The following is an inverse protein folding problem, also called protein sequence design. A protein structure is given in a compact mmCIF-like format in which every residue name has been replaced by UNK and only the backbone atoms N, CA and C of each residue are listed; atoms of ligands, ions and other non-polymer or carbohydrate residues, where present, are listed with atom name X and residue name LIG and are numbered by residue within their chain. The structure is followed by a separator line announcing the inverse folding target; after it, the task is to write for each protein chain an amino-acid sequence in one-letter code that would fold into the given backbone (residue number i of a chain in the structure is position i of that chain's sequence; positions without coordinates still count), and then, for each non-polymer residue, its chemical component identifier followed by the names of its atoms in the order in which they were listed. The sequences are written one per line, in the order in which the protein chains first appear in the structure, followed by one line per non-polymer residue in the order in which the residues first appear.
data_IF_855611931024
#
_entry.id   IF_855611931024
#
_cell.length_a   1.000
_cell.length_b   1.000
_cell.length_c   1.000
_cell.angle_alpha   90.00
_cell.angle_beta   90.00
_cell.angle_gamma   90.00
#
_symmetry.space_group_name_H-M   'P 1'
#
loop_
_entity.id
_entity.type
_entity.pdbx_description
1 polymer ?
#
# COMPACT_ATOMS: atom_id res chain seq x y z
N UNK A 1 -35.75 13.69 -10.05
CA UNK A 1 -34.86 14.73 -9.90
C UNK A 1 -34.06 14.87 -11.65
N UNK A 2 -34.72 16.48 -12.10
CA UNK A 2 -33.94 16.66 -13.32
C UNK A 2 -32.70 16.80 -13.12
N UNK A 3 -32.29 17.24 -12.22
CA UNK A 3 -31.06 17.61 -11.66
C UNK A 3 -30.04 16.60 -11.62
N UNK A 4 -29.82 15.93 -10.80
CA UNK A 4 -29.49 14.33 -10.69
C UNK A 4 -29.40 13.55 -12.15
N UNK A 5 -30.18 13.39 -13.01
CA UNK A 5 -30.43 13.12 -13.97
C UNK A 5 -29.57 13.99 -15.31
N UNK A 6 -29.11 14.92 -15.00
CA UNK A 6 -28.68 15.74 -15.71
C UNK A 6 -27.06 16.04 -15.76
N UNK A 7 -26.70 15.33 -13.69
CA UNK A 7 -25.51 15.39 -13.56
C UNK A 7 -24.92 13.65 -14.24
N UNK A 8 -26.05 12.78 -14.36
CA UNK A 8 -25.43 11.08 -14.92
C UNK A 8 -25.61 11.47 -16.03
N UNK A 9 -25.88 11.91 -16.65
CA UNK A 9 -26.06 12.13 -18.01
C UNK A 9 -24.65 13.07 -18.73
N UNK A 10 -24.16 14.00 -17.76
CA UNK A 10 -22.69 14.16 -18.09
C UNK A 10 -21.61 13.79 -17.30
N UNK A 11 -21.83 12.99 -16.02
CA UNK A 11 -21.23 12.16 -15.57
C UNK A 11 -21.40 10.95 -15.18
N UNK A 12 -21.36 9.80 -16.05
CA UNK A 12 -21.48 8.80 -15.72
C UNK A 12 -21.35 7.63 -14.71
N UNK A 13 -22.72 6.99 -13.86
CA UNK A 13 -21.94 6.15 -13.05
C UNK A 13 -21.60 7.11 -11.49
N UNK A 14 -22.14 8.81 -11.73
CA UNK A 14 -21.80 9.29 -9.86
C UNK A 14 -22.96 8.95 -9.23
N UNK A 15 -24.50 8.68 -9.74
CA UNK A 15 -25.75 8.64 -9.02
C UNK A 15 -25.57 7.38 -8.09
N UNK A 16 -24.62 6.68 -8.22
CA UNK A 16 -24.45 5.08 -7.71
C UNK A 16 -24.08 5.16 -5.92
N UNK A 17 -24.85 4.36 -5.34
CA UNK A 17 -23.82 3.95 -4.19
C UNK A 17 -22.80 4.52 -3.32
N UNK A 18 -22.39 5.26 -2.74
CA UNK A 18 -21.07 4.82 -2.44
C UNK A 18 -20.10 6.31 -2.89
N UNK A 19 -20.61 7.51 -3.35
CA UNK A 19 -19.87 8.41 -4.54
C UNK A 19 -20.53 9.50 -4.27
N UNK A 20 -21.52 9.64 -3.64
CA UNK A 20 -22.61 11.23 -2.74
C UNK A 20 -21.38 12.16 -3.07
N UNK A 21 -20.38 12.22 -2.24
CA UNK A 21 -19.53 12.99 -1.89
C UNK A 21 -18.92 14.25 -3.19
N UNK A 22 -19.20 13.38 -4.70
CA UNK A 22 -19.03 13.93 -5.82
C UNK A 22 -20.42 14.10 -6.44
N UNK A 23 -21.32 14.02 -6.01
CA UNK A 23 -22.64 14.38 -6.25
C UNK A 23 -22.29 15.82 -5.11
N UNK A 24 -22.32 16.15 -4.54
CA UNK A 24 -22.51 17.30 -3.51
C UNK A 24 -21.27 18.56 -3.93
N UNK A 25 -20.37 18.11 -4.49
CA UNK A 25 -19.28 18.61 -5.42
C UNK A 25 -19.87 19.24 -6.38
N UNK A 26 -20.28 18.27 -7.32
CA UNK A 26 -20.70 18.90 -8.64
C UNK A 26 -22.14 19.70 -8.32
N UNK A 27 -22.93 19.63 -7.41
CA UNK A 27 -24.03 20.73 -7.04
C UNK A 27 -22.77 22.20 -6.36
N UNK A 28 -22.38 22.07 -5.79
CA UNK A 28 -21.80 23.60 -5.38
C UNK A 28 -20.80 24.19 -6.53
N UNK A 29 -20.35 23.49 -7.54
CA UNK A 29 -19.60 23.90 -8.55
C UNK A 29 -20.89 24.45 -9.42
N UNK A 30 -21.42 23.82 -9.64
CA UNK A 30 -22.87 24.34 -10.64
C UNK A 30 -23.74 26.08 -10.29
N UNK A 31 -23.64 25.91 -8.80
CA UNK A 31 -24.02 27.32 -8.12
C UNK A 31 -23.15 28.08 -7.80
N UNK A 32 -21.65 27.90 -8.44
CA UNK A 32 -20.61 29.08 -8.31
C UNK A 32 -20.68 30.18 -9.50
N UNK A 33 -20.15 31.12 -9.29
CA UNK A 33 -19.88 32.28 -10.13
C UNK A 33 -18.63 32.10 -11.03
N UNK A 34 -18.81 32.63 -11.96
CA UNK A 34 -17.44 32.33 -12.98
C UNK A 34 -16.55 32.84 -12.11
N UNK A 35 -16.07 34.02 -11.59
CA UNK A 35 -14.96 34.44 -10.79
C UNK A 35 -15.45 33.78 -9.15
N UNK A 36 -15.71 32.67 -9.08
CA UNK A 36 -16.27 32.24 -7.48
C UNK A 36 -14.82 31.16 -7.11
N UNK A 37 -14.87 30.72 -5.93
CA UNK A 37 -14.79 29.30 -5.49
C UNK A 37 -15.42 28.66 -4.74
N UNK A 38 -15.74 27.27 -4.72
CA UNK A 38 -15.89 26.27 -3.54
C UNK A 38 -15.23 25.84 -3.06
N UNK A 39 -15.45 25.57 -1.80
CA UNK A 39 -14.36 24.24 -1.00
C UNK A 39 -15.27 23.27 -0.27
N UNK A 40 -15.06 21.96 -0.89
CA UNK A 40 -15.70 20.79 -0.38
C UNK A 40 -14.86 20.00 0.61
N UNK A 41 -15.26 19.41 1.68
CA UNK A 41 -14.45 18.42 2.40
C UNK A 41 -14.66 16.83 1.78
N UNK A 42 -14.47 15.94 1.26
CA UNK A 42 -14.75 14.94 1.15
C UNK A 42 -14.05 13.80 1.53
N UNK A 43 -13.93 12.41 1.94
CA UNK A 43 -13.58 11.15 2.01
C UNK A 43 -12.51 11.21 1.23
N UNK A 44 -11.20 10.91 1.81
CA UNK A 44 -10.02 10.96 1.29
C UNK A 44 -10.31 9.61 -0.07
N UNK A 45 -11.03 8.73 -0.21
CA UNK A 45 -11.04 7.29 -0.84
C UNK A 45 -11.93 7.99 -2.01
N UNK A 46 -12.08 9.38 -2.15
CA UNK A 46 -13.04 9.98 -3.26
C UNK A 46 -12.30 10.52 -4.08
N UNK A 47 -11.03 10.92 -3.85
CA UNK A 47 -9.61 11.39 -4.80
C UNK A 47 -8.91 9.98 -5.28
N UNK A 48 -9.02 8.74 -5.38
CA UNK A 48 -7.93 8.00 -5.59
C UNK A 48 -8.93 6.33 -6.07
N UNK A 49 -9.90 6.11 -5.41
CA UNK A 49 -11.33 5.13 -5.40
C UNK A 49 -11.40 4.64 -7.87
N UNK A 50 -11.24 3.80 -7.98
CA UNK A 50 -11.33 3.31 -9.03
C UNK A 50 -12.61 3.02 -9.48
N UNK A 51 -13.09 2.92 -8.73
CA UNK A 51 -14.86 2.57 -8.77
C UNK A 51 -15.49 3.82 -9.95
N UNK A 52 -15.77 3.55 -11.47
CA UNK A 52 -16.50 4.08 -12.08
C UNK A 52 -16.83 5.23 -12.37
N UNK A 53 -17.93 5.53 -11.29
CA UNK A 53 -18.37 7.03 -10.95
C UNK A 53 -17.64 7.82 -10.22
N UNK A 54 -16.68 7.59 -9.33
CA UNK A 54 -15.46 8.16 -8.80
C UNK A 54 -14.59 8.75 -10.07
N UNK A 55 -14.07 8.14 -10.89
CA UNK A 55 -13.25 7.95 -11.73
C UNK A 55 -13.70 8.93 -12.54
N UNK A 56 -14.70 8.70 -13.35
CA UNK A 56 -15.46 9.69 -14.00
C UNK A 56 -15.89 11.09 -13.92
N UNK A 57 -16.28 11.41 -12.28
CA UNK A 57 -16.33 12.86 -11.61
C UNK A 57 -15.19 13.41 -11.75
N UNK A 58 -13.80 12.44 -11.00
CA UNK A 58 -12.45 13.47 -11.25
C UNK A 58 -12.42 13.69 -12.54
N UNK A 59 -12.32 12.91 -13.58
CA UNK A 59 -12.06 12.66 -15.21
C UNK A 59 -13.07 14.51 -15.50
N UNK A 60 -14.00 14.20 -15.57
CA UNK A 60 -14.93 15.44 -15.81
C UNK A 60 -14.40 17.18 -15.15
N UNK A 61 -14.45 16.81 -13.58
CA UNK A 61 -13.81 18.28 -13.19
C UNK A 61 -12.34 18.53 -13.60
N UNK A 62 -11.59 17.95 -13.76
CA UNK A 62 -10.09 17.98 -14.53
C UNK A 62 -10.16 18.59 -15.59
N UNK A 63 -11.05 17.58 -16.56
CA UNK A 63 -10.77 18.04 -17.87
C UNK A 63 -11.83 19.29 -17.95
N UNK A 64 -13.02 20.04 -17.29
CA UNK A 64 -13.56 21.48 -17.24
C UNK A 64 -12.49 22.30 -16.20
N UNK A 65 -11.45 21.86 -16.08
CA UNK A 65 -10.12 22.85 -15.26
C UNK A 65 -10.84 23.38 -13.90
N UNK A 66 -11.75 22.71 -13.42
CA UNK A 66 -12.64 23.17 -12.11
C UNK A 66 -11.95 22.64 -11.06
N UNK A 67 -10.83 22.18 -10.92
CA UNK A 67 -10.13 21.93 -9.11
C UNK A 67 -8.82 22.83 -9.78
N UNK A 68 -8.66 23.37 -8.66
CA UNK A 68 -7.57 24.30 -8.29
C UNK A 68 -6.57 23.54 -7.65
N UNK A 69 -7.13 23.27 -6.48
CA UNK A 69 -6.00 22.37 -5.04
C UNK A 69 -6.74 21.69 -4.75
N UNK A 70 -5.92 20.17 -3.87
CA UNK A 70 -6.34 19.15 -3.71
C UNK A 70 -5.58 19.23 -1.83
N UNK A 71 -6.06 19.38 -1.34
CA UNK A 71 -5.55 19.38 0.12
C UNK A 71 -5.72 18.19 1.18
N UNK A 72 -4.88 17.42 1.72
CA UNK A 72 -4.95 15.99 2.48
C UNK A 72 -4.65 15.93 3.66
N UNK A 73 -5.93 16.27 4.21
CA UNK A 73 -6.36 16.51 5.80
C UNK A 73 -5.29 15.33 6.99
N UNK A 74 -5.09 16.00 7.91
CA UNK A 74 -4.43 14.88 9.37
C UNK A 74 -5.64 14.04 9.69
N UNK A 75 -5.83 12.60 10.25
CA UNK A 75 -6.41 12.19 10.20
C UNK A 75 -7.51 12.63 11.71
N UNK A 76 -8.54 12.43 12.27
CA UNK A 76 -9.05 12.59 13.48
C UNK A 76 -9.49 14.35 13.87
N UNK A 77 -9.11 14.82 12.71
CA UNK A 77 -9.55 16.07 12.53
C UNK A 77 -11.52 16.14 12.67
N UNK A 78 -12.22 15.26 12.70
CA UNK A 78 -13.61 15.23 12.99
C UNK A 78 -13.41 14.37 14.11
N UNK A 79 -14.18 15.01 15.23
CA UNK A 79 -14.45 14.16 16.66
C UNK A 79 -15.13 12.77 16.60
N UNK A 80 -15.66 12.50 15.49
CA UNK A 80 -16.78 11.83 15.52
C UNK A 80 -16.23 10.18 15.14
N UNK A 81 -14.82 10.68 13.85
CA UNK A 81 -14.41 9.56 13.17
C UNK A 81 -13.03 9.95 12.79
N UNK A 82 -12.28 8.83 12.87
CA UNK A 82 -11.11 8.52 12.27
C UNK A 82 -10.78 8.64 10.48
N UNK A 83 -11.67 8.41 9.96
CA UNK A 83 -11.65 8.76 8.29
C UNK A 83 -10.80 9.98 7.99
N UNK A 84 -9.70 9.45 7.41
CA UNK A 84 -8.95 10.77 6.48
C UNK A 84 -9.92 11.67 5.65
N UNK A 85 -9.76 12.70 5.87
CA UNK A 85 -10.64 13.79 4.78
C UNK A 85 -9.22 14.18 3.68
N UNK A 86 -9.67 15.40 2.60
CA UNK A 86 -9.09 15.85 1.78
C UNK A 86 -10.15 17.06 1.48
N UNK A 87 -9.30 18.07 1.46
CA UNK A 87 -9.95 19.47 1.23
C UNK A 87 -9.92 19.78 0.28
N UNK A 88 -10.96 20.34 -0.85
CA UNK A 88 -10.57 20.59 -2.17
C UNK A 88 -11.20 21.90 -2.91
N UNK A 89 -10.14 22.68 -3.41
CA UNK A 89 -10.71 23.91 -3.61
C UNK A 89 -10.90 24.20 -5.13
N UNK A 90 -11.89 24.44 -5.49
CA UNK A 90 -12.98 24.20 -6.73
C UNK A 90 -13.35 26.04 -7.19
N UNK A 91 -12.69 25.83 -8.23
CA UNK A 91 -12.92 27.41 -9.45
C UNK A 91 -12.58 27.20 -10.94
N UNK A 92 -12.58 28.06 -11.41
CA UNK A 92 -12.94 27.83 -12.98
C UNK A 92 -11.51 28.27 -14.08
N UNK A 93 -11.01 27.37 -14.68
CA UNK A 93 -9.93 27.61 -16.13
C UNK A 93 -8.67 26.94 -15.53
N UNK A 94 -8.44 25.75 -14.86
CA UNK A 94 -7.36 25.43 -13.89
C UNK A 94 -6.71 24.85 -15.26
N UNK A 95 -5.35 24.33 -15.24
CA UNK A 95 -4.72 23.74 -16.08
C UNK A 95 -3.71 22.76 -15.61
N UNK A 96 -3.50 23.40 -13.79
CA UNK A 96 -2.64 22.68 -13.36
C UNK A 96 -3.87 22.64 -11.81
N UNK A 97 -3.42 21.63 -10.53
CA UNK A 97 -3.75 21.30 -9.61
C UNK A 97 -2.56 21.26 -8.72
N UNK A 98 -2.88 22.23 -7.61
CA UNK A 98 -2.17 22.08 -6.06
C UNK A 98 -2.14 21.01 -5.68
N UNK A 99 -1.42 20.47 -5.49
CA UNK A 99 -1.29 19.09 -4.73
C UNK A 99 -0.17 19.17 -3.07
N UNK A 100 -1.41 19.41 -2.01
CA UNK A 100 -0.94 19.86 -0.93
C UNK A 100 -1.49 18.05 0.23
N UNK A 101 0.00 18.12 0.54
CA UNK A 101 0.04 17.01 2.00
C UNK A 101 0.05 17.63 3.34
N UNK A 102 -0.79 18.17 3.44
CA UNK A 102 -1.10 18.43 4.95
C UNK A 102 -1.29 17.75 6.16
N UNK A 103 -1.40 16.22 5.95
CA UNK A 103 -1.69 14.99 6.80
C UNK A 103 -0.63 15.04 8.39
N UNK A 104 0.71 15.64 8.15
CA UNK A 104 1.63 16.14 9.41
C UNK A 104 1.35 17.33 9.63
N UNK A 105 0.62 17.92 9.38
CA UNK A 105 0.17 19.85 9.95
C UNK A 105 -0.57 19.79 11.03
N UNK A 106 -0.63 19.49 12.37
CA UNK A 106 -2.01 19.53 13.28
C UNK A 106 -0.88 18.95 14.81
N UNK A 107 -1.98 19.46 15.81
CA UNK A 107 -1.33 18.88 16.92
C UNK A 107 -2.14 17.86 17.33
N UNK A 108 -1.00 16.58 17.76
CA UNK A 108 -2.14 15.81 17.99
C UNK A 108 -2.86 15.73 19.53
N UNK A 109 -3.63 15.33 19.52
CA UNK A 109 -4.61 15.23 20.96
C UNK A 109 -5.33 13.94 21.28
N UNK A 110 -5.72 13.50 22.25
CA UNK A 110 -6.28 12.19 22.52
C UNK A 110 -6.92 11.79 21.56
N UNK A 111 -8.34 12.72 21.39
CA UNK A 111 -9.17 12.75 21.05
C UNK A 111 -9.44 13.10 19.33
N UNK A 112 -8.84 14.40 18.97
CA UNK A 112 -9.07 15.13 17.47
C UNK A 112 -7.51 15.74 17.74
N UNK A 113 -7.42 15.39 16.42
CA UNK A 113 -6.27 16.86 16.19
C UNK A 113 -6.33 17.65 15.69
N UNK A 114 -5.76 18.71 16.12
CA UNK A 114 -6.27 20.28 15.79
C UNK A 114 -5.19 21.17 15.40
N UNK A 115 -5.81 21.65 14.62
CA UNK A 115 -4.70 22.93 13.99
C UNK A 115 -4.14 23.85 14.98
N UNK A 116 -3.13 24.46 14.63
CA UNK A 116 -3.14 26.08 15.09
C UNK A 116 -2.60 26.85 14.07
N UNK A 117 -2.92 28.08 14.23
CA UNK A 117 -2.45 29.31 13.32
C UNK A 117 -1.10 28.96 12.59
N UNK A 118 -0.37 28.75 13.17
CA UNK A 118 1.17 28.14 12.36
C UNK A 118 0.72 27.27 11.35
N UNK A 119 0.41 25.75 12.02
CA UNK A 119 -0.44 24.91 10.37
C UNK A 119 -1.11 25.26 9.75
N UNK A 120 -2.02 26.42 9.92
CA UNK A 120 -3.03 27.04 8.83
C UNK A 120 -2.10 27.98 7.69
N UNK A 121 -1.24 28.68 8.75
CA UNK A 121 -0.14 29.59 7.75
C UNK A 121 1.10 28.78 6.60
N UNK A 122 1.26 27.73 7.26
CA UNK A 122 1.98 26.67 6.65
C UNK A 122 1.12 26.42 5.58
N UNK A 123 -0.12 25.85 5.21
CA UNK A 123 -0.93 25.51 4.49
C UNK A 123 -1.34 26.48 3.49
N UNK A 124 -1.48 27.66 3.75
CA UNK A 124 -1.62 29.14 3.02
C UNK A 124 -0.51 29.28 2.37
N UNK A 125 0.84 29.23 2.33
CA UNK A 125 2.12 29.08 1.98
C UNK A 125 2.36 28.51 1.03
N UNK A 126 1.67 26.62 1.67
CA UNK A 126 1.95 25.81 0.76
C UNK A 126 0.88 25.96 -0.87
N UNK A 127 0.06 26.20 -0.18
CA UNK A 127 -1.09 26.93 -1.52
C UNK A 127 -0.45 27.65 -2.37
N UNK A 128 0.21 28.63 -2.34
CA UNK A 128 1.05 29.29 -3.00
C UNK A 128 1.94 29.24 -3.74
N UNK A 129 3.19 28.08 -3.22
CA UNK A 129 4.39 27.89 -3.56
C UNK A 129 4.46 26.38 -3.51
N UNK A 130 5.62 25.74 -4.04
CA UNK A 130 5.99 24.15 -3.82
C UNK A 130 7.13 24.45 -2.51
N UNK A 131 6.67 23.42 -1.49
CA UNK A 131 7.51 22.72 -0.77
C UNK A 131 7.77 21.17 -0.66
N UNK A 132 7.97 20.46 0.17
CA UNK A 132 8.83 18.81 0.65
C UNK A 132 7.04 18.40 0.85
N UNK A 133 5.82 19.07 0.72
CA UNK A 133 4.51 18.48 0.95
C UNK A 133 3.88 19.47 0.06
N UNK A 134 3.75 20.46 -0.91
CA UNK A 134 3.48 20.93 -1.98
C UNK A 134 3.96 20.86 -2.97
N UNK A 135 2.74 20.66 -4.40
CA UNK A 135 3.19 20.55 -5.92
C UNK A 135 2.19 21.16 -6.47
N UNK A 136 2.48 21.71 -7.62
CA UNK A 136 1.63 22.07 -8.83
C UNK A 136 1.76 21.43 -9.97
N UNK A 137 0.95 20.45 -10.39
CA UNK A 137 0.53 19.57 -11.24
C UNK A 137 -0.34 19.71 -12.36
N UNK A 138 0.14 19.36 -13.63
CA UNK A 138 -0.55 19.77 -14.57
C UNK A 138 -1.76 18.68 -14.61
N UNK A 139 -2.59 19.19 -15.19
CA UNK A 139 -4.00 18.31 -15.70
C UNK A 139 -3.84 17.30 -16.74
N UNK A 140 -2.82 17.51 -17.74
CA UNK A 140 -2.65 17.04 -18.74
C UNK A 140 -1.44 15.15 -18.11
N UNK A 141 -0.90 15.57 -17.10
CA UNK A 141 0.06 14.74 -16.28
C UNK A 141 -1.00 13.56 -15.37
N UNK A 142 -2.49 14.47 -14.94
CA UNK A 142 -3.12 14.18 -13.93
C UNK A 142 -4.23 12.48 -14.90
N UNK A 143 -4.37 13.40 -15.78
CA UNK A 143 -5.14 12.18 -16.82
C UNK A 143 -4.30 11.00 -17.59
N UNK A 144 -3.56 11.40 -18.37
CA UNK A 144 -2.64 10.69 -19.04
C UNK A 144 -1.80 9.58 -18.42
N UNK A 145 -1.13 10.33 -16.87
CA UNK A 145 -0.18 9.47 -16.56
C UNK A 145 -0.65 8.99 -14.99
N UNK A 146 -1.36 9.31 -14.63
CA UNK A 146 -1.87 8.99 -13.06
C UNK A 146 -3.42 8.71 -12.70
N UNK A 147 -4.25 7.88 -14.03
CA UNK A 147 -5.38 7.22 -14.10
C UNK A 147 -6.62 8.42 -13.11
N UNK A 148 -6.48 9.63 -13.23
CA UNK A 148 -7.38 10.29 -12.63
C UNK A 148 -7.10 10.59 -10.78
N UNK A 149 -5.94 9.86 -10.03
CA UNK A 149 -5.96 10.02 -8.87
C UNK A 149 -5.41 11.24 -8.75
N UNK A 150 -6.03 11.78 -7.87
CA UNK A 150 -5.92 13.30 -7.60
C UNK A 150 -5.22 12.98 -6.09
N UNK A 151 -4.78 12.39 -5.29
CA UNK A 151 -4.67 12.10 -4.07
C UNK A 151 -3.11 13.06 -3.93
N UNK A 152 -2.71 14.39 -3.08
CA UNK A 152 -1.54 14.27 -3.19
C UNK A 152 -0.31 13.57 -2.78
N UNK A 153 -0.30 12.75 -1.94
CA UNK A 153 0.71 11.83 -2.04
C UNK A 153 1.72 10.86 -3.02
N UNK A 154 0.47 11.16 -4.22
CA UNK A 154 0.77 10.29 -5.71
C UNK A 154 1.98 10.91 -6.12
N UNK A 155 1.97 12.96 -6.24
CA UNK A 155 2.81 13.44 -6.49
C UNK A 155 4.03 14.15 -5.84
N UNK A 156 3.86 14.04 -4.33
CA UNK A 156 4.72 14.44 -3.39
C UNK A 156 5.72 13.49 -3.37
N UNK A 157 5.81 12.31 -4.13
CA UNK A 157 6.90 10.81 -3.42
C UNK A 157 7.97 11.62 -4.22
N UNK A 158 9.07 12.00 -3.14
CA UNK A 158 10.45 11.83 -3.66
C UNK A 158 10.54 11.14 -4.89
N UNK A 159 11.25 10.73 -5.88
CA UNK A 159 11.29 9.85 -7.12
C UNK A 159 12.71 9.56 -6.46
N UNK A 160 12.45 7.87 -5.81
CA UNK A 160 14.44 7.47 -5.37
C UNK A 160 14.95 7.27 -6.67
N UNK A 161 16.07 7.62 -6.96
CA UNK A 161 16.86 7.25 -8.24
C UNK A 161 17.09 5.85 -8.21
N UNK A 162 16.96 5.09 -9.41
CA UNK A 162 17.61 3.95 -9.58
C UNK A 162 18.43 3.74 -10.46
N UNK A 163 19.99 3.86 -10.54
CA UNK A 163 21.44 3.67 -10.83
C UNK A 163 20.94 2.72 -11.79
N UNK A 164 21.14 2.52 -12.76
CA UNK A 164 20.83 1.38 -14.01
C UNK A 164 19.75 0.22 -13.31
N UNK A 165 18.44 0.97 -13.46
CA UNK A 165 17.45 0.64 -12.78
C UNK A 165 16.95 -0.80 -14.20
N UNK A 166 16.06 -1.59 -13.98
CA UNK A 166 15.25 -2.65 -14.79
C UNK A 166 14.21 -3.06 -14.06
N UNK A 167 12.99 -2.88 -15.03
CA UNK A 167 11.79 -3.23 -14.54
C UNK A 167 11.95 -4.71 -13.74
N UNK A 168 11.49 -5.01 -12.56
CA UNK A 168 10.69 -6.18 -11.83
C UNK A 168 10.44 -7.45 -12.69
N UNK A 169 9.63 -7.14 -13.51
CA UNK A 169 9.18 -8.06 -14.62
C UNK A 169 10.36 -8.77 -15.50
N UNK A 170 11.39 -7.91 -15.83
CA UNK A 170 12.48 -8.35 -16.55
C UNK A 170 13.11 -9.44 -15.76
N UNK A 171 13.22 -9.76 -14.46
CA UNK A 171 14.01 -11.00 -13.41
C UNK A 171 12.93 -11.55 -13.07
N UNK A 172 11.59 -11.62 -13.38
CA UNK A 172 10.81 -12.09 -13.22
C UNK A 172 10.07 -13.44 -13.71
N UNK A 173 9.44 -14.94 -13.46
CA UNK A 173 8.97 -15.53 -14.70
C UNK A 173 7.45 -15.53 -14.48
N UNK A 174 6.97 -14.92 -13.18
CA UNK A 174 5.53 -14.74 -13.06
C UNK A 174 5.30 -13.88 -11.64
N UNK A 175 4.67 -13.29 -11.98
CA UNK A 175 3.64 -12.54 -11.00
C UNK A 175 2.18 -12.94 -10.48
N UNK A 176 1.60 -13.43 -9.60
CA UNK A 176 0.21 -13.79 -9.42
C UNK A 176 -0.18 -13.24 -7.56
N UNK A 177 -1.50 -13.28 -7.59
CA UNK A 177 -1.97 -12.95 -6.43
C UNK A 177 -1.74 -14.83 -5.75
N UNK A 178 -1.54 -14.49 -4.40
CA UNK A 178 -2.17 -15.86 -3.33
C UNK A 178 -3.78 -15.62 -3.25
N UNK A 179 -3.83 -17.36 -2.87
CA UNK A 179 -5.43 -17.97 -2.72
C UNK A 179 -6.15 -17.05 -2.04
N UNK A 180 -7.50 -16.32 -2.40
CA UNK A 180 -8.33 -15.94 -1.88
C UNK A 180 -9.25 -17.21 -1.09
N UNK A 181 -9.41 -17.13 0.21
CA UNK A 181 -10.04 -18.44 0.54
C UNK A 181 -11.07 -17.36 1.82
N UNK A 182 -11.81 -18.36 1.64
CA UNK A 182 -12.77 -17.60 2.87
C UNK A 182 -12.51 -18.13 4.32
N UNK A 183 -12.82 -17.51 5.40
CA UNK A 183 -13.01 -17.50 6.49
C UNK A 183 -13.34 -18.97 6.78
N UNK A 184 -14.49 -18.84 6.65
CA UNK A 184 -15.08 -20.39 6.67
C UNK A 184 -15.17 -21.57 5.75
N UNK A 185 -14.31 -21.25 4.96
CA UNK A 185 -13.37 -22.69 3.75
C UNK A 185 -12.15 -22.70 4.55
N UNK A 186 -11.51 -21.85 4.94
CA UNK A 186 -10.53 -22.10 5.72
C UNK A 186 -10.18 -23.02 6.63
N UNK A 187 -11.73 -22.67 7.69
CA UNK A 187 -11.62 -23.37 8.99
C UNK A 187 -11.76 -24.84 8.71
N UNK A 188 -12.52 -25.00 7.62
CA UNK A 188 -12.58 -26.30 7.53
C UNK A 188 -11.44 -26.97 6.88
N UNK A 189 -10.65 -26.86 6.20
CA UNK A 189 -9.53 -26.98 5.80
C UNK A 189 -8.33 -26.93 6.47
N UNK A 190 -8.15 -26.71 7.96
CA UNK A 190 -7.13 -26.55 8.74
C UNK A 190 -7.02 -27.66 9.35
N UNK A 191 -6.03 -28.27 9.36
CA UNK A 191 -5.82 -29.53 10.68
C UNK A 191 -4.45 -29.43 11.14
N UNK A 192 -5.06 -29.97 12.76
CA UNK A 192 -3.78 -30.31 13.52
C UNK A 192 -2.72 -31.59 13.18
N UNK A 193 -3.01 -32.52 12.02
CA UNK A 193 -2.22 -33.43 11.81
C UNK A 193 -1.37 -33.21 10.55
N UNK A 194 0.06 -33.43 10.73
CA UNK A 194 0.45 -33.30 9.66
C UNK A 194 0.43 -33.25 8.45
N UNK A 195 0.45 -32.76 7.55
CA UNK A 195 0.33 -32.54 6.18
C UNK A 195 1.19 -32.56 5.42
N UNK A 196 1.64 -32.62 4.12
CA UNK A 196 1.79 -31.83 2.82
C UNK A 196 1.68 -30.59 2.52
N UNK A 197 0.55 -29.98 2.70
CA UNK A 197 0.17 -28.75 2.45
C UNK A 197 0.05 -27.64 3.78
N UNK A 198 0.69 -26.79 3.39
CA UNK A 198 0.83 -25.95 4.66
C UNK A 198 0.32 -23.99 3.97
N UNK A 199 -0.68 -24.16 4.87
CA UNK A 199 -0.99 -22.03 4.57
C UNK A 199 -0.27 -20.96 4.99
N UNK A 200 0.45 -20.27 4.66
CA UNK A 200 0.75 -19.41 5.04
C UNK A 200 0.01 -17.81 4.93
N UNK A 201 0.17 -17.09 6.31
CA UNK A 201 -0.70 -15.87 6.40
C UNK A 201 0.37 -14.35 7.00
N UNK A 202 0.35 -13.43 6.71
CA UNK A 202 0.70 -12.58 6.97
C UNK A 202 1.28 -12.68 8.51
N UNK A 203 0.80 -13.26 9.65
CA UNK A 203 1.08 -13.43 10.34
C UNK A 203 2.20 -14.15 11.07
N UNK A 204 2.11 -14.94 9.74
CA UNK A 204 3.49 -16.06 10.12
C UNK A 204 5.21 -15.59 9.41
N UNK A 205 5.12 -14.35 9.16
CA UNK A 205 6.18 -13.96 8.47
C UNK A 205 6.32 -12.67 9.53
N UNK A 206 7.34 -12.98 10.14
CA UNK A 206 7.84 -12.11 11.44
C UNK A 206 9.34 -11.58 10.91
N UNK A 207 9.55 -10.35 10.55
CA UNK A 207 11.50 -9.77 10.27
C UNK A 207 11.41 -10.30 9.35
N UNK A 208 10.67 -10.78 7.95
CA UNK A 208 11.01 -11.60 7.25
C UNK A 208 11.63 -13.20 6.68
N UNK A 209 11.21 -13.72 8.06
CA UNK A 209 11.32 -14.64 8.74
C UNK A 209 10.08 -15.69 8.39
N UNK A 210 9.74 -16.84 7.86
CA UNK A 210 8.63 -17.24 7.89
C UNK A 210 8.66 -18.70 9.12
N UNK A 211 7.76 -18.47 9.48
CA UNK A 211 7.80 -19.67 11.03
C UNK A 211 7.77 -20.96 10.53
N UNK A 212 8.48 -21.34 11.56
CA UNK A 212 8.75 -22.90 10.91
C UNK A 212 7.47 -23.65 11.30
N UNK A 213 6.29 -23.32 11.85
CA UNK A 213 5.27 -24.18 12.69
C UNK A 213 4.08 -23.47 11.59
N UNK A 214 3.75 -23.91 10.67
CA UNK A 214 3.05 -23.11 9.83
C UNK A 214 1.42 -24.23 9.69
N UNK A 215 0.47 -23.36 9.59
CA UNK A 215 -0.89 -24.65 9.69
C UNK A 215 -1.17 -25.27 8.83
N UNK A 216 -1.39 -26.80 9.01
CA UNK A 216 -1.71 -27.52 8.16
C UNK A 216 -2.86 -27.48 7.36
N UNK A 217 -2.96 -28.24 6.21
CA UNK A 217 -4.46 -28.24 5.59
C UNK A 217 -4.50 -29.63 5.24
N UNK A 218 -5.62 -29.76 5.55
CA UNK A 218 -6.10 -31.55 5.42
C UNK A 218 -6.21 -31.81 3.88
N UNK A 219 -6.59 -30.76 3.25
CA UNK A 219 -6.64 -31.20 2.34
C UNK A 219 -6.96 -29.72 1.07
N UNK A 220 -6.25 -29.88 0.00
CA UNK A 220 -6.25 -28.88 -1.20
C UNK A 220 -6.86 -29.11 -2.63
N UNK A 221 -7.93 -28.11 -2.43
CA UNK A 221 -8.87 -28.60 -3.91
C UNK A 221 -7.76 -27.65 -5.12
N UNK A 222 -8.06 -28.33 -6.36
CA UNK A 222 -7.60 -28.61 -7.36
C UNK A 222 -7.54 -26.72 -7.86
N UNK A 223 -8.11 -25.98 -7.68
CA UNK A 223 -8.74 -24.75 -7.82
C UNK A 223 -7.73 -24.00 -6.85
N UNK A 224 -6.70 -24.62 -6.47
CA UNK A 224 -5.88 -23.85 -5.60
C UNK A 224 -4.30 -23.94 -5.17
N UNK A 225 -3.70 -25.06 -6.12
CA UNK A 225 -2.94 -25.66 -6.08
C UNK A 225 -2.42 -24.88 -7.56
N UNK A 226 -2.37 -24.03 -8.08
CA UNK A 226 -1.77 -22.61 -8.59
C UNK A 226 -1.33 -21.76 -7.68
N UNK A 227 -2.23 -21.93 -6.78
CA UNK A 227 -1.44 -20.75 -5.59
C UNK A 227 -0.32 -21.64 -4.80
N UNK A 228 0.10 -22.63 -4.72
CA UNK A 228 1.56 -22.93 -4.29
C UNK A 228 2.61 -22.64 -4.41
N UNK A 229 2.79 -21.63 -3.87
CA UNK A 229 4.70 -21.22 -4.27
C UNK A 229 5.43 -21.96 -4.76
N UNK A 230 6.15 -22.08 -5.56
CA UNK A 230 7.19 -22.57 -6.03
C UNK A 230 8.39 -22.55 -4.75
N UNK A 231 9.40 -23.48 -4.61
CA UNK A 231 10.48 -22.95 -3.95
C UNK A 231 11.71 -21.95 -4.39
N UNK A 232 12.04 -20.86 -3.87
CA UNK A 232 13.51 -19.90 -4.05
C UNK A 232 11.86 -18.36 -5.00
N UNK A 233 10.71 -18.45 -4.90
CA UNK A 233 9.75 -17.78 -4.61
C UNK A 233 9.80 -16.72 -3.64
N UNK A 234 10.09 -15.17 -4.31
CA UNK A 234 9.90 -14.07 -3.33
C UNK A 234 7.65 -13.66 -2.83
N UNK A 235 8.02 -13.66 -1.55
CA UNK A 235 6.43 -13.23 -0.94
C UNK A 235 6.48 -11.87 -0.67
N UNK A 236 5.17 -11.19 -1.12
CA UNK A 236 5.57 -10.01 -0.59
C UNK A 236 3.87 -9.86 -0.20
N UNK A 237 4.01 -8.96 0.58
CA UNK A 237 2.15 -8.36 1.46
C UNK A 237 1.77 -7.52 0.52
N UNK A 238 0.71 -7.35 0.08
CA UNK A 238 -0.19 -6.33 -0.62
C UNK A 238 -0.02 -4.98 0.03
N UNK A 239 -0.62 -5.30 1.35
CA UNK A 239 -0.52 -3.98 1.95
C UNK A 239 0.31 -4.34 3.28
N UNK A 240 -0.02 -3.01 3.95
CA UNK A 240 0.62 -2.71 5.39
C UNK A 240 2.16 -1.67 4.93
N UNK A 241 2.39 -1.41 5.85
CA UNK A 241 3.70 -0.59 5.99
C UNK A 241 4.45 -0.64 7.49
N UNK A 242 5.81 -1.03 7.57
CA UNK A 242 6.54 -2.01 5.86
C UNK A 242 5.86 -3.13 5.26
N UNK A 243 5.95 -3.25 4.34
CA UNK A 243 5.72 -4.19 3.59
C UNK A 243 6.56 -5.74 4.18
N UNK A 244 5.67 -6.66 4.40
CA UNK A 244 6.23 -8.04 5.04
C UNK A 244 6.90 -8.47 4.03
N UNK A 245 8.08 -9.33 3.67
CA UNK A 245 8.61 -9.91 2.33
C UNK A 245 9.49 -11.26 2.85
N UNK A 246 8.98 -12.52 2.30
CA UNK A 246 9.79 -13.75 2.86
C UNK A 246 9.95 -14.58 1.60
N UNK A 247 11.27 -15.47 1.41
CA UNK A 247 11.33 -16.41 0.58
C UNK A 247 11.08 -17.57 0.41
N UNK A 248 10.32 -18.45 -0.05
CA UNK A 248 9.94 -19.74 0.09
C UNK A 248 11.04 -20.64 -0.13
N UNK A 249 11.71 -20.83 0.64
CA UNK A 249 12.77 -22.36 0.88
C UNK A 249 12.76 -23.25 2.00
N UNK A 250 11.82 -24.42 1.85
CA UNK A 250 11.28 -25.32 2.68
C UNK A 250 11.59 -26.58 1.96
N UNK A 251 11.36 -27.51 3.00
CA UNK A 251 11.97 -29.01 2.04
C UNK A 251 10.68 -29.09 1.04
N UNK A 252 11.24 -29.30 -0.42
CA UNK A 252 10.34 -29.82 -1.43
C UNK A 252 9.52 -30.94 -1.31
N UNK A 253 9.37 -31.68 -0.39
CA UNK A 253 7.87 -31.89 0.05
C UNK A 253 6.28 -31.35 0.73
N UNK A 254 7.28 -30.09 1.30
CA UNK A 254 6.01 -29.29 1.80
C UNK A 254 5.20 -28.48 1.05
N UNK A 255 4.51 -28.28 0.49
CA UNK A 255 3.45 -27.21 -0.68
C UNK A 255 2.81 -25.84 -0.07
N UNK A 256 3.35 -25.20 -0.14
CA UNK A 256 3.09 -23.70 0.85
C UNK A 256 2.19 -23.11 -0.63
N UNK A 257 0.84 -23.11 0.32
CA UNK A 257 -0.48 -22.21 -0.34
C UNK A 257 -0.43 -20.55 0.51
N UNK A 258 -0.34 -19.64 -0.58
CA UNK A 258 -0.22 -18.16 0.08
C UNK A 258 -1.33 -18.00 -0.10
N UNK A 259 -1.70 -16.94 1.05
CA UNK A 259 -3.03 -16.03 1.30
C UNK A 259 -3.13 -15.13 0.26
N UNK A 260 -4.37 -14.78 -0.22
CA UNK A 260 -4.69 -13.85 -1.01
C UNK A 260 -4.23 -12.18 -0.57
N UNK A 261 -3.42 -11.50 0.17
CA UNK A 261 -3.27 -10.74 1.16
C UNK A 261 -1.72 -10.83 0.48
N UNK A 262 -0.94 -12.23 -0.11
CA UNK A 262 0.05 -11.48 -0.59
C UNK A 262 0.22 -11.42 -2.20
N UNK A 263 1.60 -11.27 -2.70
CA UNK A 263 1.69 -11.32 -4.24
C UNK A 263 3.06 -12.81 -4.27
N UNK A 264 3.07 -13.54 -5.05
CA UNK A 264 3.95 -14.74 -5.52
C UNK A 264 4.94 -14.24 -6.47
N UNK A 265 6.63 -13.69 -6.01
CA UNK A 265 7.06 -13.28 -7.75
C UNK A 265 7.92 -14.48 -7.85
N UNK A 266 7.42 -15.33 -8.85
CA UNK A 266 8.83 -16.41 -9.21
C UNK A 266 9.94 -15.89 -9.90
N UNK A 267 10.55 -16.05 -9.29
CA UNK A 267 12.31 -15.50 -9.45
C UNK A 267 12.40 -16.03 -10.73
N UNK A 268 13.69 -15.44 -11.80
CA UNK A 268 14.29 -15.85 -12.98
C UNK A 268 15.98 -16.48 -12.46
N UNK A 269 15.79 -17.11 -11.66
CA UNK A 269 17.26 -17.37 -10.94
C UNK A 269 18.68 -17.02 -11.84
N UNK A 270 18.50 -17.07 -12.92
CA UNK A 270 19.40 -16.84 -13.67
C UNK A 270 19.61 -15.19 -14.06
N UNK A 271 18.70 -14.38 -13.41
CA UNK A 271 18.81 -13.32 -13.96
C UNK A 271 18.94 -11.93 -12.43
N UNK A 272 18.24 -12.92 -11.14
CA UNK A 272 18.56 -12.72 -9.79
C UNK A 272 18.03 -13.35 -8.72
N UNK A 273 18.66 -12.93 -7.48
CA UNK A 273 19.07 -13.73 -6.78
C UNK A 273 17.91 -13.46 -5.52
N UNK A 274 16.77 -14.51 -5.16
CA UNK A 274 15.66 -14.46 -4.49
C UNK A 274 16.05 -13.96 -3.16
N UNK A 275 17.17 -13.98 -2.25
CA UNK A 275 17.52 -13.58 -1.14
C UNK A 275 18.04 -12.25 -1.52
N UNK A 276 18.72 -11.53 -2.19
CA UNK A 276 19.04 -10.09 -3.04
C UNK A 276 17.96 -9.66 -3.09
N UNK A 277 16.86 -9.70 -3.50
CA UNK A 277 15.37 -9.62 -3.79
C UNK A 277 14.83 -8.87 -2.79
N UNK A 278 14.77 -10.21 -1.73
CA UNK A 278 14.17 -9.59 -0.10
C UNK A 278 15.06 -8.89 0.44
N UNK A 279 16.11 -8.88 0.55
CA UNK A 279 17.03 -7.73 1.14
C UNK A 279 17.14 -6.56 0.62
N UNK A 280 16.98 -6.27 -0.56
CA UNK A 280 16.22 -5.02 -0.92
C UNK A 280 15.29 -4.19 -0.96
N UNK A 281 14.16 -5.11 -0.75
CA UNK A 281 12.73 -4.83 -0.34
C UNK A 281 12.88 -4.61 0.81
N UNK A 282 13.47 -5.20 1.84
CA UNK A 282 13.59 -5.23 3.20
C UNK A 282 14.29 -3.51 3.68
N UNK A 283 15.26 -3.55 2.82
CA UNK A 283 16.07 -2.33 2.94
C UNK A 283 15.36 -0.66 3.08
N UNK A 284 15.77 0.34 3.79
CA UNK A 284 15.71 1.60 3.78
C UNK A 284 14.92 2.68 2.38
N UNK A 285 15.81 1.68 1.67
CA UNK A 285 15.73 1.78 -0.31
C UNK A 285 14.91 1.18 -0.99
N UNK A 286 14.70 -0.01 -0.45
CA UNK A 286 13.95 -0.92 -1.36
C UNK A 286 12.18 -0.74 -0.80
N UNK A 287 12.36 -0.18 0.43
CA UNK A 287 10.94 0.61 1.23
C UNK A 287 10.32 1.73 0.48
N UNK A 288 11.54 2.48 0.34
CA UNK A 288 11.32 4.00 -0.36
C UNK A 288 10.52 3.76 -1.92
N UNK A 289 11.60 2.83 -2.89
CA UNK A 289 11.09 2.00 -3.86
C UNK A 289 9.55 1.71 -3.60
N UNK A 290 8.94 0.45 -2.70
CA UNK A 290 7.91 0.29 -2.90
C UNK A 290 7.06 1.49 -2.41
N UNK A 291 7.03 2.45 -1.82
CA UNK A 291 6.08 3.20 -1.00
C UNK A 291 5.82 4.24 -2.31
N UNK A 292 6.85 4.26 -3.34
CA UNK A 292 6.53 4.98 -4.27
C UNK A 292 5.26 4.28 -5.58
N UNK A 293 5.67 3.67 -6.02
CA UNK A 293 4.57 2.79 -6.30
C UNK A 293 2.60 2.44 -5.52
N UNK A 294 2.84 2.66 -4.32
CA UNK A 294 1.60 2.43 -3.02
C UNK A 294 0.64 2.92 -3.98
N UNK A 295 -0.40 2.71 -4.09
CA UNK A 295 -1.89 3.71 -3.98
C UNK A 295 -2.59 3.47 -3.11
N UNK A 296 -3.38 4.52 -2.51
CA UNK A 296 -3.98 4.81 -1.17
C UNK A 296 -2.96 5.34 -0.06
N UNK A 297 -4.40 6.31 0.70
CA UNK A 297 -3.78 7.17 1.63
C UNK A 297 -3.79 6.61 3.43
N UNK A 298 -4.79 5.68 3.21
CA UNK A 298 -4.62 5.01 4.74
C UNK A 298 -4.12 4.06 5.03
N UNK A 299 -4.12 3.04 4.02
CA UNK A 299 -3.32 1.57 4.06
C UNK A 299 -2.18 1.70 2.52
N UNK A 300 -1.36 2.00 2.62
CA UNK A 300 -0.68 1.52 1.12
C UNK A 300 -0.75 0.16 0.69
N UNK A 301 -1.36 0.31 -0.60
CA UNK A 301 -1.34 -0.95 -1.27
C UNK A 301 -0.75 -1.10 -2.55
N UNK A 302 -0.01 -2.49 -2.81
CA UNK A 302 1.20 -2.48 -3.92
C UNK A 302 -0.33 -3.32 -4.99
N UNK A 303 -0.26 -2.85 -6.35
CA UNK A 303 -1.10 -3.78 -7.44
C UNK A 303 -0.19 -4.46 -8.50
N UNK A 304 -0.73 -4.86 -8.65
CA UNK A 304 0.50 -6.29 -9.69
C UNK A 304 1.42 -5.67 -10.83
N UNK A 305 0.47 -4.45 -12.02
CA UNK A 305 1.18 -3.94 -12.82
C UNK A 305 2.33 -2.74 -12.57
N UNK A 306 1.83 -2.25 -11.28
CA UNK A 306 2.80 -1.36 -10.51
C UNK A 306 4.42 -2.03 -9.96
N UNK A 307 3.80 -3.04 -9.47
CA UNK A 307 5.14 -3.68 -8.69
C UNK A 307 5.60 -4.43 -9.69
N UNK A 308 4.98 -4.86 -11.37
CA UNK A 308 5.83 -5.45 -12.12
C UNK A 308 7.03 -4.24 -12.75
N UNK A 309 6.16 -3.05 -13.04
CA UNK A 309 6.70 -1.92 -13.59
C UNK A 309 7.74 -1.00 -12.74
N UNK A 310 8.22 -1.98 -11.49
CA UNK A 310 9.11 -0.53 -10.39
C UNK A 310 9.99 -1.19 -10.62
N UNK A 311 10.89 -0.25 -10.86
CA UNK A 311 12.41 0.03 -11.45
C UNK A 311 13.43 -0.96 -10.17
N UNK A 312 14.51 -1.71 -10.55
CA UNK A 312 15.39 -2.31 -9.11
C UNK A 312 16.71 -2.20 -9.68
N UNK A 313 17.38 -1.69 -8.88
CA UNK A 313 19.07 -1.91 -9.06
C UNK A 313 19.14 -3.13 -8.98
N UNK A 314 19.54 -3.15 -10.71
CA UNK A 314 20.16 -4.81 -10.35
C UNK A 314 21.72 -4.99 -11.08
N UNK A 315 22.43 -5.41 -10.13
CA UNK A 315 23.57 -5.41 -10.29
C UNK A 315 24.34 -7.04 -10.71
N UNK A 316 25.83 -7.54 -11.58
CA UNK A 316 26.18 -8.50 -11.55
C UNK A 316 25.16 -9.78 -10.37
N UNK A 317 24.96 -11.04 -11.07
CA UNK A 317 24.39 -12.01 -9.99
C UNK A 317 25.84 -12.17 -8.82
N UNK A 318 27.23 -11.91 -9.17
CA UNK A 318 27.81 -12.33 -7.70
C UNK A 318 28.12 -11.07 -7.09
N UNK A 319 27.79 -9.89 -7.27
CA UNK A 319 27.41 -8.87 -6.47
C UNK A 319 25.92 -9.05 -5.52
N UNK A 320 25.03 -9.58 -6.31
CA UNK A 320 24.01 -10.40 -5.70
C UNK A 320 24.01 -11.35 -4.55
N UNK A 321 24.46 -11.87 -5.09
CA UNK A 321 25.40 -13.47 -4.22
C UNK A 321 26.00 -12.69 -2.76
N UNK A 322 26.86 -11.91 -3.27
CA UNK A 322 27.69 -11.12 -1.64
C UNK A 322 26.36 -10.62 -0.86
N UNK A 323 25.70 -10.04 -1.43
CA UNK A 323 24.26 -9.09 -0.94
C UNK A 323 23.90 -10.25 0.31
N UNK A 324 23.24 -11.03 -0.52
CA UNK A 324 22.22 -12.41 -0.07
C UNK A 324 23.00 -12.95 0.84
N UNK A 325 23.95 -13.27 0.74
CA UNK A 325 24.89 -13.97 1.63
C UNK A 325 25.14 -13.79 3.32
N UNK A 326 25.76 -12.21 3.21
CA UNK A 326 25.57 -10.95 3.95
C UNK A 326 24.19 -10.82 4.48
N UNK A 327 23.25 -10.94 3.97
CA UNK A 327 21.90 -10.90 4.67
C UNK A 327 21.59 -11.84 5.27
N UNK A 328 21.83 -13.41 4.69
CA UNK A 328 21.41 -14.30 5.31
C UNK A 328 22.27 -14.50 6.74
N UNK A 329 23.74 -14.23 6.86
CA UNK A 329 24.53 -14.22 7.82
C UNK A 329 23.85 -13.31 9.06
N UNK A 330 23.12 -12.71 8.62
CA UNK A 330 22.55 -11.13 9.79
C UNK A 330 21.20 -11.83 9.90
N UNK A 331 20.90 -12.64 9.57
CA UNK A 331 18.98 -13.29 9.92
C UNK A 331 19.55 -14.00 10.73
N UNK A 332 20.46 -14.99 10.41
CA UNK A 332 20.81 -16.44 11.34
C UNK A 332 21.32 -15.83 12.94
N UNK A 333 22.18 -14.73 12.47
CA UNK A 333 22.35 -14.13 13.80
C UNK A 333 21.27 -13.59 14.61
N UNK A 334 19.83 -12.66 14.05
CA UNK A 334 18.93 -12.54 14.69
C UNK A 334 18.19 -13.68 15.06
N UNK A 335 18.27 -14.60 14.43
CA UNK A 335 17.49 -15.74 14.84
C UNK A 335 18.03 -16.76 16.06
N UNK A 336 19.38 -16.44 16.21
CA UNK A 336 20.15 -17.18 17.93
C UNK A 336 19.70 -16.09 18.84
N UNK A 337 19.87 -14.55 18.53
CA UNK A 337 19.47 -13.62 19.76
C UNK A 337 17.94 -13.75 20.14
N UNK A 338 16.77 -14.19 18.86
CA UNK A 338 15.50 -14.54 19.19
C UNK A 338 15.48 -15.75 20.35
N UNK A 339 16.05 -16.70 19.79
CA UNK A 339 15.60 -18.43 20.66
C UNK A 339 16.44 -17.79 22.06
N UNK A 340 17.68 -17.40 21.96
CA UNK A 340 18.24 -16.53 23.07
C UNK A 340 17.20 -15.83 24.06
N UNK A 341 16.28 -14.68 23.29
CA UNK A 341 15.28 -14.30 23.96
C UNK A 341 14.16 -15.25 24.56
N UNK A 342 13.55 -15.52 23.71
CA UNK A 342 12.48 -16.83 24.07
C UNK A 342 12.63 -17.55 25.36
N UNK A 343 14.25 -18.17 25.30
CA UNK A 343 14.53 -19.19 26.42
C UNK A 343 15.02 -18.28 27.77
N UNK A 344 15.50 -17.06 27.62
CA UNK A 344 15.87 -16.12 28.89
C UNK A 344 13.66 -15.73 29.62
N UNK A 345 13.02 -15.07 28.72
CA UNK A 345 11.89 -15.11 29.11
C UNK A 345 11.50 -16.41 29.85
N UNK A 346 11.18 -17.58 29.26
CA UNK A 346 10.76 -18.70 29.69
C UNK A 346 11.48 -18.98 31.39
N UNK A 347 12.53 -19.16 31.18
CA UNK A 347 13.56 -19.03 32.94
C UNK A 347 12.96 -17.79 33.53
N UNK A 348 12.50 -16.66 33.10
CA UNK A 348 12.55 -15.90 34.08
C UNK A 348 10.80 -16.03 34.48
N UNK A 349 9.79 -16.49 33.86
CA UNK A 349 8.53 -17.18 33.92
C UNK A 349 8.71 -18.27 35.10
N UNK A 350 9.58 -18.98 35.15
CA UNK A 350 9.75 -20.27 35.60
C UNK A 350 10.49 -20.09 37.03
N UNK A 351 11.21 -19.27 37.10
CA UNK A 351 12.05 -19.01 38.25
C UNK A 351 11.52 -19.40 39.87
N UNK A 352 10.45 -18.81 40.16
CA UNK A 352 9.55 -19.36 40.93
C UNK A 352 9.13 -20.78 41.36
N UNK A 353 8.83 -21.05 39.94
CA UNK A 353 8.71 -23.02 39.80
C UNK A 353 9.64 -24.09 40.68
N UNK A 354 10.76 -23.34 40.30
CA UNK A 354 12.34 -24.40 40.71
C UNK A 354 12.66 -23.99 42.13
N UNK A 355 12.02 -23.30 42.90
CA UNK A 355 12.36 -22.94 44.20
C UNK A 355 11.19 -23.73 45.05
N UNK A 356 10.01 -24.07 44.30
CA UNK A 356 9.31 -24.67 45.15
C UNK A 356 9.13 -26.07 45.11
N UNK A 357 10.30 -26.66 44.04
CA UNK A 357 10.34 -28.18 44.11
C UNK A 357 11.95 -28.57 45.06
N UNK A 358 12.36 -27.82 45.57
CA UNK A 358 13.37 -28.22 46.95
C UNK A 358 12.23 -28.22 47.98
#
# INVERSE_FOLDING_TARGET
NQFLQKIERDVTGICNKGISDWIFNFFMVHMMKDSGKAIGIMTNGSTWNQVSGCRNARKYFLENGLIEAVIALPSRVFKETSITTTLIVFSHGNKKVRMIDATHLCVEKMRQNVFTDENIAAILKAYKEDSDYSILVSVKDILEKNDTVIHPKRYLVKKVPVKNGKPLRDVLKEVYRGAAISAKELDRLLTDKPSEYQYIMLKQINDGIIDENLPYLSELDKKYEKFIAPNHSVIISKIGTPFKCAVIDVNPERKILVNGNMFILKVDEAKVNPYYLKALFESTYGTALLSNICIGSIIPALNKKALEELEIPLPSLEKQNKIANNYLAIQDEIKIYRMKLTNALEKKIHIFDEMQGE
#
